data_IF_200408728652
#
_entry.id   IF_200408728652
#
_cell.length_a   1.000
_cell.length_b   1.000
_cell.length_c   1.000
_cell.angle_alpha   90.00
_cell.angle_beta   90.00
_cell.angle_gamma   90.00
#
_symmetry.space_group_name_H-M   'P 1'
#
loop_
_entity.id
_entity.type
_entity.pdbx_description
1 polymer ?
#
# COMPACT_ATOMS: atom_id res chain seq x y z
N UNK A 1 -16.68 -48.66 26.82
CA UNK A 1 -16.54 -47.60 25.43
C UNK A 1 -17.84 -46.79 25.16
N UNK A 2 -17.42 -45.34 25.43
CA UNK A 2 -18.51 -44.59 24.71
C UNK A 2 -18.00 -43.85 23.19
N UNK A 3 -18.72 -43.57 22.31
CA UNK A 3 -18.74 -42.91 21.31
C UNK A 3 -19.00 -41.70 20.87
N UNK A 4 -17.50 -40.84 21.31
CA UNK A 4 -17.07 -39.42 20.73
C UNK A 4 -17.02 -38.79 19.09
N UNK A 5 -17.97 -39.65 18.45
CA UNK A 5 -18.12 -39.03 17.15
C UNK A 5 -19.13 -38.26 16.95
N UNK A 6 -18.71 -36.75 16.49
CA UNK A 6 -19.66 -35.75 15.82
C UNK A 6 -19.04 -34.56 15.87
N UNK A 7 -19.22 -33.47 14.79
CA UNK A 7 -18.51 -32.34 14.63
C UNK A 7 -17.04 -31.65 14.67
N UNK A 8 -16.73 -31.85 13.48
CA UNK A 8 -15.75 -31.30 12.56
C UNK A 8 -15.87 -31.22 11.50
N UNK A 9 -16.72 -30.86 10.96
CA UNK A 9 -17.48 -30.31 9.39
C UNK A 9 -18.03 -28.92 9.66
N UNK A 10 -18.14 -27.88 10.39
CA UNK A 10 -18.85 -27.14 10.33
C UNK A 10 -17.76 -25.48 9.95
N UNK A 11 -16.46 -25.72 10.00
CA UNK A 11 -15.38 -24.58 9.80
C UNK A 11 -14.95 -24.18 8.39
N UNK A 12 -15.08 -25.63 7.59
CA UNK A 12 -14.05 -25.06 6.36
C UNK A 12 -15.58 -24.67 5.61
N UNK A 13 -16.69 -24.83 5.99
CA UNK A 13 -17.40 -23.82 5.26
C UNK A 13 -17.62 -22.28 5.20
N UNK A 14 -17.18 -21.98 5.75
CA UNK A 14 -17.41 -20.26 6.46
C UNK A 14 -16.17 -19.17 5.55
N UNK A 15 -14.40 -20.03 5.17
CA UNK A 15 -13.57 -19.63 4.63
C UNK A 15 -14.25 -19.33 3.06
N UNK A 16 -14.58 -20.45 2.42
CA UNK A 16 -15.18 -19.97 1.20
C UNK A 16 -16.15 -19.41 0.47
N UNK A 17 -16.73 -18.73 1.57
CA UNK A 17 -18.24 -17.37 1.10
C UNK A 17 -17.69 -15.79 1.40
N UNK A 18 -16.28 -15.72 1.87
CA UNK A 18 -15.76 -14.50 2.33
C UNK A 18 -15.33 -14.26 0.93
N UNK A 19 -14.82 -15.05 -0.38
CA UNK A 19 -14.17 -14.57 -1.25
C UNK A 19 -14.77 -14.43 -2.88
N UNK A 20 -16.72 -14.74 -2.58
CA UNK A 20 -17.57 -14.52 -3.72
C UNK A 20 -17.86 -13.20 -4.13
N UNK A 21 -17.27 -11.95 -3.26
CA UNK A 21 -17.87 -10.72 -3.59
C UNK A 21 -16.97 -9.42 -4.18
N UNK A 22 -15.44 -10.19 -4.38
CA UNK A 22 -14.22 -9.76 -4.73
C UNK A 22 -14.56 -9.87 -6.27
N UNK A 23 -14.31 -8.20 -6.83
CA UNK A 23 -14.29 -7.81 -7.73
C UNK A 23 -12.75 -8.09 -8.60
N UNK A 24 -12.73 -8.17 -9.97
CA UNK A 24 -11.74 -7.96 -10.88
C UNK A 24 -11.70 -7.46 -11.77
N UNK A 25 -10.59 -6.05 -11.72
CA UNK A 25 -10.40 -5.19 -13.05
C UNK A 25 -9.16 -5.21 -13.43
N UNK A 26 -8.90 -5.79 -14.82
CA UNK A 26 -7.85 -5.48 -15.53
C UNK A 26 -7.92 -3.90 -16.26
N UNK A 27 -6.50 -3.54 -16.64
CA UNK A 27 -6.26 -2.28 -17.26
C UNK A 27 -4.63 -2.66 -17.91
N UNK A 28 -4.59 -2.77 -19.20
CA UNK A 28 -4.00 -2.64 -20.32
C UNK A 28 -4.12 -0.90 -20.71
N UNK A 29 -2.66 -0.12 -20.61
CA UNK A 29 -2.80 1.19 -20.97
C UNK A 29 -1.04 1.66 -21.49
N UNK A 30 -1.22 2.31 -22.58
CA UNK A 30 0.25 2.67 -22.95
C UNK A 30 0.32 4.16 -22.39
N UNK A 31 1.64 3.91 -22.11
CA UNK A 31 1.63 5.26 -21.05
C UNK A 31 3.37 6.00 -21.72
N UNK A 32 3.64 6.77 -21.86
CA UNK A 32 4.59 8.17 -21.62
C UNK A 32 4.76 9.30 -20.87
N UNK A 33 5.86 9.55 -20.06
CA UNK A 33 5.92 10.50 -19.20
C UNK A 33 4.83 9.89 -17.86
N UNK A 34 4.84 10.63 -17.09
CA UNK A 34 4.15 10.44 -15.70
C UNK A 34 2.13 10.56 -15.88
N UNK A 35 1.93 9.67 -15.20
CA UNK A 35 0.33 9.45 -15.27
C UNK A 35 -0.27 9.17 -14.08
N UNK A 36 -1.18 9.35 -13.54
CA UNK A 36 -2.05 8.56 -12.48
C UNK A 36 -3.48 8.11 -12.74
N UNK A 37 -3.86 7.12 -11.93
CA UNK A 37 -5.11 6.67 -12.73
C UNK A 37 -5.58 6.69 -11.20
N UNK A 38 -7.04 6.83 -10.90
CA UNK A 38 -7.52 7.48 -9.97
C UNK A 38 -8.58 6.50 -9.52
N UNK A 39 -9.20 6.16 -9.01
CA UNK A 39 -10.37 5.15 -8.62
C UNK A 39 -10.93 5.14 -7.17
N UNK A 40 -12.33 5.28 -7.68
CA UNK A 40 -12.94 5.74 -6.60
C UNK A 40 -14.56 6.18 -7.06
N UNK A 41 -15.72 5.71 -5.80
CA UNK A 41 -16.62 5.58 -6.35
C UNK A 41 -17.38 4.92 -7.28
N UNK A 42 -16.88 4.12 -7.89
CA UNK A 42 -17.41 3.08 -9.10
C UNK A 42 -16.83 3.93 -10.35
N UNK A 43 -15.77 5.04 -10.18
CA UNK A 43 -15.03 5.18 -11.70
C UNK A 43 -13.55 5.29 -11.71
N UNK A 44 -13.22 5.43 -12.66
CA UNK A 44 -12.01 5.70 -13.12
C UNK A 44 -11.81 7.16 -13.56
N UNK A 45 -10.56 8.08 -13.40
CA UNK A 45 -10.23 8.72 -14.03
C UNK A 45 -8.43 8.80 -14.40
N UNK A 46 -8.09 9.56 -14.79
CA UNK A 46 -6.74 9.89 -15.28
C UNK A 46 -6.34 11.41 -15.04
N UNK A 47 -5.39 11.55 -14.27
CA UNK A 47 -4.52 12.61 -14.05
C UNK A 47 -3.29 12.90 -14.79
N UNK A 48 -3.08 13.29 -15.95
CA UNK A 48 -1.99 13.59 -16.34
C UNK A 48 -0.80 14.31 -15.95
N UNK A 49 0.22 13.71 -16.24
CA UNK A 49 1.39 14.89 -15.64
C UNK A 49 2.45 15.66 -16.11
N UNK A 50 3.03 14.35 -17.24
CA UNK A 50 4.07 14.76 -18.11
C UNK A 50 4.24 14.27 -19.60
N UNK A 51 4.29 14.69 -20.63
CA UNK A 51 4.66 13.95 -21.66
C UNK A 51 3.19 13.92 -22.65
N UNK A 52 3.09 12.80 -23.42
CA UNK A 52 2.16 12.31 -24.12
C UNK A 52 0.62 11.61 -23.14
N UNK A 53 -0.61 12.12 -23.35
CA UNK A 53 -1.26 11.04 -22.47
C UNK A 53 -2.00 10.03 -22.76
N UNK A 54 -2.47 9.31 -21.20
CA UNK A 54 -2.60 8.23 -21.37
C UNK A 54 -2.97 7.37 -22.98
N UNK A 55 -2.77 6.44 -23.63
CA UNK A 55 -3.12 5.89 -24.59
C UNK A 55 -3.11 6.64 -25.97
N UNK A 56 -2.60 7.85 -26.03
CA UNK A 56 -3.19 8.77 -26.74
C UNK A 56 -1.47 9.13 -27.77
N UNK A 57 -1.07 7.90 -27.98
CA UNK A 57 0.43 8.04 -28.84
C UNK A 57 0.55 7.35 -29.75
N UNK A 58 1.48 7.83 -30.54
CA UNK A 58 1.33 6.91 -32.05
C UNK A 58 2.31 5.91 -32.08
N UNK A 59 3.08 5.22 -31.24
CA UNK A 59 3.16 4.08 -31.22
C UNK A 59 2.77 2.93 -30.25
N UNK A 60 1.63 2.92 -29.34
CA UNK A 60 1.14 2.77 -28.91
C UNK A 60 0.68 1.09 -29.47
N UNK A 61 0.63 1.23 -30.70
CA UNK A 61 0.24 0.28 -31.56
C UNK A 61 -1.44 0.01 -31.22
N UNK A 62 -2.25 -1.26 -31.28
CA UNK A 62 -3.57 -1.37 -31.22
C UNK A 62 -4.10 -1.28 -29.32
N UNK A 63 -2.98 -0.93 -28.34
CA UNK A 63 -3.00 -0.81 -26.74
C UNK A 63 -3.25 0.58 -26.49
N UNK A 64 -4.69 1.16 -26.94
CA UNK A 64 -4.47 2.80 -26.18
C UNK A 64 -4.78 2.68 -24.64
N UNK A 65 -5.84 2.60 -24.58
CA UNK A 65 -6.44 2.22 -23.14
C UNK A 65 -7.40 1.06 -23.34
N UNK A 66 -7.50 -0.13 -21.85
CA UNK A 66 -8.49 -0.73 -22.18
C UNK A 66 -8.72 -1.48 -20.29
N UNK A 67 -9.97 -1.52 -20.30
CA UNK A 67 -10.63 -2.06 -19.13
C UNK A 67 -11.25 -3.19 -19.40
N UNK A 68 -10.53 -4.50 -18.76
CA UNK A 68 -11.34 -5.52 -18.72
C UNK A 68 -11.08 -5.74 -21.09
N UNK A 69 -10.25 -5.91 -20.99
CA UNK A 69 -10.44 -5.71 -22.42
C UNK A 69 -11.18 -4.96 -23.54
N UNK A 70 -12.09 -4.10 -22.55
CA UNK A 70 -12.85 -3.03 -23.30
C UNK A 70 -12.34 -1.75 -23.67
N UNK A 71 -12.43 -0.94 -24.92
CA UNK A 71 -11.59 -0.09 -25.03
C UNK A 71 -12.24 1.15 -24.16
N UNK A 72 -11.19 2.05 -23.59
CA UNK A 72 -11.46 3.45 -23.08
C UNK A 72 -11.36 4.21 -24.75
N UNK A 73 -12.29 4.80 -24.73
CA UNK A 73 -12.07 5.71 -26.21
C UNK A 73 -11.16 7.00 -25.87
N UNK A 74 -11.24 7.65 -25.04
CA UNK A 74 -10.70 8.63 -24.72
C UNK A 74 -10.42 9.31 -23.46
N UNK A 75 -8.62 9.46 -22.90
CA UNK A 75 -8.62 9.20 -21.41
C UNK A 75 -9.12 10.27 -20.49
N UNK A 76 -9.54 11.62 -21.49
CA UNK A 76 -9.93 12.78 -20.46
C UNK A 76 -11.66 12.27 -19.87
N UNK A 77 -12.08 11.73 -20.55
CA UNK A 77 -13.41 11.35 -19.84
C UNK A 77 -13.73 9.77 -18.81
N UNK A 78 -14.07 10.08 -17.28
CA UNK A 78 -14.39 9.07 -16.59
C UNK A 78 -14.98 7.34 -17.31
N UNK A 79 -13.81 6.89 -16.51
CA UNK A 79 -14.60 5.40 -17.01
C UNK A 79 -15.30 4.64 -15.72
N UNK A 80 -16.90 4.32 -16.14
CA UNK A 80 -17.63 3.42 -15.30
C UNK A 80 -17.17 2.35 -14.59
N UNK A 81 -17.35 2.01 -13.68
CA UNK A 81 -16.86 0.89 -13.12
C UNK A 81 -18.69 0.19 -12.73
N UNK A 82 -18.76 -0.96 -12.97
CA UNK A 82 -19.90 -1.84 -13.21
C UNK A 82 -20.10 -1.66 -11.53
N UNK A 83 -19.85 -1.84 -10.51
CA UNK A 83 -19.69 -1.80 -9.08
C UNK A 83 -19.09 -0.54 -8.22
N UNK A 84 -19.41 -0.44 -7.23
CA UNK A 84 -19.10 0.43 -5.81
C UNK A 84 -17.59 0.19 -5.43
N UNK A 85 -16.36 0.90 -5.71
CA UNK A 85 -14.86 0.59 -5.06
C UNK A 85 -15.02 1.07 -3.31
N UNK A 86 -16.23 2.15 -2.78
CA UNK A 86 -16.16 2.40 -1.25
C UNK A 86 -15.97 1.56 -0.40
N UNK A 87 -15.32 1.24 0.75
CA UNK A 87 -15.14 0.65 1.60
C UNK A 87 -14.82 -0.46 1.09
N UNK A 88 -14.01 -1.27 0.23
CA UNK A 88 -13.08 -2.05 -0.60
C UNK A 88 -11.85 -1.97 -0.39
N UNK A 89 -10.81 -3.05 -0.03
CA UNK A 89 -9.99 -3.57 0.06
C UNK A 89 -9.33 -3.28 -1.49
N UNK A 90 -8.31 -2.90 -2.11
CA UNK A 90 -8.10 -3.19 -2.98
C UNK A 90 -6.44 -3.58 -2.95
N UNK A 91 -6.33 -4.73 -3.67
CA UNK A 91 -4.66 -5.38 -4.11
C UNK A 91 -4.59 -5.31 -5.61
N UNK A 92 -3.42 -5.14 -6.06
CA UNK A 92 -3.19 -4.87 -7.18
C UNK A 92 -2.01 -5.49 -7.82
N UNK A 93 -1.90 -6.39 -8.79
CA UNK A 93 -0.64 -7.16 -9.30
C UNK A 93 -0.61 -6.36 -10.99
N UNK A 94 1.19 -6.12 -10.63
CA UNK A 94 1.62 -5.36 -11.80
C UNK A 94 1.54 -6.80 -13.12
N UNK A 95 1.26 -7.44 -13.91
CA UNK A 95 1.37 -8.32 -14.89
C UNK A 95 2.45 -8.08 -16.18
N UNK A 96 2.58 -6.69 -16.33
CA UNK A 96 3.77 -5.92 -17.78
C UNK A 96 3.60 -4.40 -17.35
N UNK A 97 5.23 -4.13 -17.09
CA UNK A 97 5.91 -2.62 -16.62
C UNK A 97 6.84 -2.44 -17.61
N UNK A 98 6.98 -1.37 -17.70
CA UNK A 98 8.19 -1.22 -18.29
C UNK A 98 8.94 -0.52 -17.35
N UNK A 99 8.78 0.75 -16.72
CA UNK A 99 9.14 1.16 -15.59
C UNK A 99 8.44 1.48 -14.47
N UNK A 100 8.06 2.13 -14.17
CA UNK A 100 7.59 2.17 -12.50
C UNK A 100 6.02 2.21 -13.33
N UNK A 101 5.18 1.24 -12.09
CA UNK A 101 3.60 0.91 -11.98
C UNK A 101 3.74 0.63 -10.87
N UNK A 102 3.15 1.28 -9.64
CA UNK A 102 3.09 1.23 -8.27
C UNK A 102 1.77 1.83 -7.43
N UNK A 103 1.59 1.83 -6.81
CA UNK A 103 0.02 2.38 -5.68
C UNK A 103 0.73 3.74 -5.36
N UNK A 104 0.09 4.63 -5.28
CA UNK A 104 0.88 6.23 -5.00
C UNK A 104 -0.06 6.57 -3.50
N UNK A 105 -1.53 5.89 -3.42
CA UNK A 105 -2.62 6.25 -2.64
C UNK A 105 -3.43 5.20 -2.42
N UNK A 106 -3.52 4.50 -1.25
CA UNK A 106 -4.33 3.24 -0.83
C UNK A 106 -5.85 3.78 -0.68
N UNK A 107 -7.10 2.93 -0.63
CA UNK A 107 -7.94 3.60 -0.35
C UNK A 107 -8.77 3.60 1.09
N UNK A 108 -8.94 4.35 1.40
CA UNK A 108 -9.65 4.68 3.24
C UNK A 108 -10.76 5.59 3.07
N UNK A 109 -10.92 5.64 4.42
CA UNK A 109 -12.24 6.14 4.71
C UNK A 109 -11.67 7.77 4.69
N UNK A 110 -10.59 7.89 5.34
CA UNK A 110 -10.25 9.97 5.17
C UNK A 110 -10.05 10.23 3.66
N UNK A 111 -9.31 9.77 3.08
CA UNK A 111 -9.49 10.05 1.18
C UNK A 111 -10.81 9.49 0.78
N UNK A 112 -12.02 9.76 1.09
CA UNK A 112 -13.10 8.86 0.51
C UNK A 112 -13.15 7.75 0.30
N UNK A 113 -12.21 6.73 0.29
CA UNK A 113 -11.70 5.41 -0.40
C UNK A 113 -11.13 5.32 -1.64
N UNK A 114 -10.00 6.43 -1.95
CA UNK A 114 -9.60 6.54 -3.22
C UNK A 114 -8.41 6.38 -3.47
N UNK A 115 -8.34 5.13 -4.02
CA UNK A 115 -7.08 4.45 -4.63
C UNK A 115 -6.45 5.31 -5.95
N UNK A 116 -5.05 5.83 -5.78
CA UNK A 116 -4.41 6.77 -6.57
C UNK A 116 -3.30 5.38 -7.14
N UNK A 117 -3.03 4.95 -8.14
CA UNK A 117 -2.67 4.37 -8.94
C UNK A 117 -1.55 5.03 -10.18
N UNK A 118 0.33 4.90 -9.94
CA UNK A 118 1.27 5.84 -9.93
C UNK A 118 1.88 5.16 -11.58
N UNK A 119 1.83 5.69 -12.71
CA UNK A 119 2.78 5.40 -13.92
C UNK A 119 3.67 6.20 -13.70
N UNK A 120 5.04 5.94 -14.23
CA UNK A 120 5.94 6.87 -14.89
C UNK A 120 6.90 5.78 -15.96
N UNK A 121 6.75 6.41 -17.12
CA UNK A 121 7.77 5.97 -18.13
C UNK A 121 8.60 7.38 -19.17
N UNK A 122 9.52 7.55 -18.28
CA UNK A 122 10.87 8.22 -18.55
C UNK A 122 11.31 8.00 -19.66
N UNK A 123 11.03 7.18 -20.70
CA UNK A 123 11.63 6.76 -21.75
C UNK A 123 11.32 7.35 -22.83
N UNK A 124 12.36 7.28 -23.92
CA UNK A 124 12.00 8.35 -25.13
C UNK A 124 11.04 7.35 -25.99
N UNK A 125 10.43 6.60 -25.51
CA UNK A 125 9.17 6.02 -26.54
C UNK A 125 8.00 5.49 -25.64
N UNK A 126 6.75 5.38 -25.70
CA UNK A 126 5.86 4.92 -24.94
C UNK A 126 6.01 3.38 -24.84
N UNK A 127 5.28 2.88 -23.41
CA UNK A 127 5.50 1.43 -23.15
C UNK A 127 4.00 0.80 -22.57
N UNK A 128 3.44 -0.44 -22.97
CA UNK A 128 2.20 -1.28 -22.62
C UNK A 128 2.44 -1.11 -21.14
N UNK A 129 1.88 -1.15 -20.17
CA UNK A 129 1.30 -1.48 -19.51
C UNK A 129 0.62 -2.65 -18.68
N UNK A 130 0.01 -3.79 -18.19
CA UNK A 130 -0.96 -4.17 -17.51
C UNK A 130 -1.08 -4.28 -16.12
N UNK A 131 -1.89 -4.00 -15.14
CA UNK A 131 -2.22 -4.24 -14.15
C UNK A 131 -3.60 -4.49 -13.64
N UNK A 132 -3.39 -5.28 -12.92
CA UNK A 132 -5.11 -6.75 -12.37
C UNK A 132 -4.85 -6.15 -11.00
N UNK A 133 -6.15 -5.20 -11.17
CA UNK A 133 -6.80 -4.60 -9.56
C UNK A 133 -7.73 -5.54 -8.95
N UNK A 134 -7.59 -5.82 -7.91
CA UNK A 134 -8.82 -7.02 -7.17
C UNK A 134 -9.19 -6.20 -5.67
N UNK A 135 -10.42 -6.13 -5.89
CA UNK A 135 -11.13 -5.08 -5.11
C UNK A 135 -12.07 -6.25 -4.11
N UNK A 136 -11.85 -6.18 -2.83
CA UNK A 136 -12.61 -7.20 -1.84
C UNK A 136 -13.47 -6.45 -0.88
N UNK A 137 -14.67 -6.73 -0.45
CA UNK A 137 -15.36 -5.81 0.71
C UNK A 137 -13.99 -5.96 1.80
N UNK A 138 -13.69 -5.33 2.70
CA UNK A 138 -13.48 -5.03 4.24
C UNK A 138 -14.53 -6.56 5.01
N UNK A 139 -13.39 -7.45 4.67
CA UNK A 139 -13.93 -8.46 5.68
C UNK A 139 -14.13 -7.59 7.14
N UNK A 140 -15.58 -7.64 7.79
CA UNK A 140 -16.03 -7.80 8.67
C UNK A 140 -15.64 -8.58 9.41
N UNK A 141 -14.23 -8.44 9.87
CA UNK A 141 -13.94 -9.43 11.11
C UNK A 141 -14.32 -8.65 12.24
N UNK A 142 -15.45 -8.32 12.51
CA UNK A 142 -15.58 -8.69 14.16
C UNK A 142 -14.93 -9.24 14.98
N UNK A 143 -14.11 -8.43 15.76
CA UNK A 143 -12.82 -9.37 16.52
C UNK A 143 -14.40 -9.92 17.57
N UNK A 144 -14.65 -11.66 17.12
CA UNK A 144 -15.05 -12.00 18.32
C UNK A 144 -14.20 -12.36 19.53
N UNK A 145 -14.40 -10.96 20.51
CA UNK A 145 -14.14 -11.14 21.81
C UNK A 145 -14.84 -11.96 22.71
N UNK A 146 -15.37 -13.22 22.60
CA UNK A 146 -15.80 -13.82 23.78
C UNK A 146 -15.39 -13.03 25.10
N UNK A 147 -16.57 -12.27 25.59
CA UNK A 147 -16.73 -11.62 26.88
C UNK A 147 -16.56 -12.77 27.80
N UNK A 148 -15.17 -13.18 28.14
CA UNK A 148 -14.61 -13.76 29.24
C UNK A 148 -15.05 -13.02 30.50
N UNK A 149 -16.42 -13.55 31.46
CA UNK A 149 -16.67 -12.51 32.36
C UNK A 149 -15.96 -12.10 33.26
N UNK A 150 -15.00 -10.78 32.62
CA UNK A 150 -14.25 -10.19 33.68
C UNK A 150 -15.17 -9.12 34.50
N UNK A 151 -15.24 -9.07 36.10
CA UNK A 151 -15.79 -8.47 36.80
C UNK A 151 -15.65 -7.06 36.56
N UNK A 152 -16.03 -6.37 36.91
CA UNK A 152 -16.23 -4.72 36.18
C UNK A 152 -15.23 -3.81 37.49
N UNK A 153 -14.23 -3.45 37.16
CA UNK A 153 -13.76 -2.61 37.79
C UNK A 153 -14.03 -1.32 37.49
N UNK A 154 -14.58 -0.44 38.65
CA UNK A 154 -14.83 1.10 38.74
C UNK A 154 -14.07 2.31 38.29
N UNK A 155 -14.35 2.46 37.20
CA UNK A 155 -13.53 3.98 36.66
C UNK A 155 -14.19 4.53 36.76
N UNK A 156 -14.15 5.91 37.71
CA UNK A 156 -14.94 7.12 37.78
C UNK A 156 -14.81 7.69 35.87
N UNK A 157 -16.10 8.19 35.96
CA UNK A 157 -16.28 8.85 34.32
C UNK A 157 -15.87 10.64 35.29
N UNK A 158 -15.03 11.03 34.04
CA UNK A 158 -14.18 12.20 34.32
C UNK A 158 -14.94 13.14 32.98
N UNK A 159 -16.03 14.30 33.35
CA UNK A 159 -17.00 14.96 31.77
C UNK A 159 -16.15 15.12 30.65
N UNK A 160 -17.26 14.65 29.62
CA UNK A 160 -16.18 15.05 28.84
C UNK A 160 -16.29 16.86 28.21
N UNK A 161 -15.49 17.15 28.24
CA UNK A 161 -14.67 18.75 27.81
C UNK A 161 -15.05 18.56 26.47
N UNK A 162 -16.00 19.27 25.55
CA UNK A 162 -15.86 19.44 23.61
C UNK A 162 -14.88 20.46 23.79
N UNK A 163 -13.62 20.18 22.78
CA UNK A 163 -13.09 21.19 22.21
C UNK A 163 -12.75 21.29 20.79
N UNK A 164 -12.84 22.07 20.34
CA UNK A 164 -13.06 22.90 18.97
C UNK A 164 -11.54 22.00 18.13
N UNK A 165 -11.95 22.32 16.96
CA UNK A 165 -11.03 21.78 15.52
C UNK A 165 -9.56 21.86 16.01
N UNK A 166 -9.12 20.80 15.91
CA UNK A 166 -7.27 20.59 15.76
C UNK A 166 -7.06 20.75 14.42
N UNK A 167 -6.07 21.93 14.24
CA UNK A 167 -5.25 22.03 13.38
C UNK A 167 -4.66 20.77 13.07
N UNK A 168 -3.99 20.10 12.12
CA UNK A 168 -2.95 19.47 12.10
C UNK A 168 -2.02 20.17 12.48
N UNK A 169 -0.96 19.40 13.35
CA UNK A 169 0.52 19.73 14.16
C UNK A 169 1.10 19.01 13.35
N UNK A 170 2.31 19.63 12.64
CA UNK A 170 3.09 18.82 11.52
C UNK A 170 4.14 18.74 12.76
N UNK A 171 4.04 17.03 12.54
CA UNK A 171 5.04 16.69 13.52
C UNK A 171 6.99 16.70 13.23
N UNK A 172 7.29 17.66 13.10
CA UNK A 172 8.39 17.62 13.38
C UNK A 172 9.37 17.25 13.94
N UNK A 173 10.15 16.63 14.16
CA UNK A 173 11.46 16.16 15.19
C UNK A 173 10.83 16.10 16.60
N UNK A 174 10.55 14.98 16.95
CA UNK A 174 11.90 14.04 17.72
C UNK A 174 11.32 12.45 18.22
N UNK A 175 11.05 11.99 17.83
CA UNK A 175 11.58 10.26 18.30
C UNK A 175 13.07 9.83 18.30
N UNK A 176 13.20 10.93 19.79
CA UNK A 176 14.37 9.83 20.22
C UNK A 176 13.86 8.30 20.85
N UNK A 177 13.95 7.48 19.37
CA UNK A 177 13.70 6.18 19.82
C UNK A 177 14.96 5.60 20.67
N UNK A 178 15.20 5.77 21.91
CA UNK A 178 15.66 4.46 22.66
C UNK A 178 14.65 3.62 22.91
N UNK A 179 14.55 3.33 21.90
CA UNK A 179 14.17 1.99 21.78
C UNK A 179 15.22 0.63 21.66
N UNK A 180 15.28 -0.11 22.33
CA UNK A 180 16.66 -0.96 22.27
C UNK A 180 16.59 -2.06 20.68
N UNK A 181 16.82 -1.73 19.24
CA UNK A 181 16.97 -1.99 18.45
C UNK A 181 17.55 -3.71 18.86
N UNK A 182 16.35 -4.46 18.33
CA UNK A 182 16.60 -5.73 18.43
C UNK A 182 17.65 -6.53 17.18
N UNK A 183 16.65 -6.24 16.38
CA UNK A 183 17.36 -6.63 14.93
C UNK A 183 17.20 -5.41 13.68
N UNK A 184 17.81 -5.48 12.89
CA UNK A 184 17.49 -4.45 11.30
C UNK A 184 18.64 -5.02 10.33
N UNK A 185 17.63 -4.66 9.31
CA UNK A 185 18.09 -5.35 7.89
C UNK A 185 18.18 -4.07 6.79
N UNK A 186 18.38 -3.91 5.89
CA UNK A 186 19.09 -3.05 4.80
C UNK A 186 18.35 -3.84 3.42
N UNK A 187 17.76 -2.53 2.84
CA UNK A 187 17.37 -2.65 1.94
C UNK A 187 18.08 -1.44 0.82
N UNK A 188 18.68 -1.87 -0.24
CA UNK A 188 18.84 -0.84 -1.30
C UNK A 188 17.75 -0.94 -2.12
N UNK A 189 17.64 0.57 -2.94
CA UNK A 189 16.95 0.69 -4.23
C UNK A 189 17.73 1.30 -5.59
N UNK A 190 17.05 1.08 -6.84
CA UNK A 190 17.46 1.08 -7.75
C UNK A 190 18.28 2.76 -7.28
N UNK A 191 18.77 3.64 -8.23
CA UNK A 191 19.58 5.17 -7.70
C UNK A 191 18.04 5.78 -8.37
N UNK A 192 17.64 6.78 -7.90
CA UNK A 192 16.34 7.78 -8.49
C UNK A 192 14.84 7.13 -8.19
N UNK A 193 14.58 5.94 -7.50
CA UNK A 193 13.89 4.82 -8.11
C UNK A 193 13.18 4.01 -6.79
N UNK A 194 11.89 3.95 -6.87
CA UNK A 194 11.08 3.28 -5.40
C UNK A 194 11.85 1.65 -6.22
N UNK A 195 11.81 1.29 -6.57
CA UNK A 195 12.61 -0.35 -7.18
C UNK A 195 13.89 -0.67 -6.25
N UNK A 196 13.55 -1.93 -5.56
CA UNK A 196 14.47 -2.51 -5.19
C UNK A 196 15.23 -2.93 -5.83
N UNK A 197 17.01 -3.11 -5.54
CA UNK A 197 17.65 -4.13 -6.56
C UNK A 197 17.39 -5.51 -6.18
N UNK A 198 17.96 -6.12 -7.22
CA UNK A 198 17.76 -7.41 -7.00
C UNK A 198 18.27 -8.54 -5.94
N UNK A 199 19.28 -7.73 -5.67
CA UNK A 199 19.92 -8.40 -4.00
C UNK A 199 18.44 -8.59 -2.97
N UNK A 200 17.87 -6.84 -2.96
CA UNK A 200 17.27 -6.44 -2.03
C UNK A 200 15.85 -7.44 -2.04
N UNK A 201 15.54 -7.17 -3.35
CA UNK A 201 14.29 -7.85 -3.61
C UNK A 201 14.26 -9.12 -3.00
N UNK A 202 15.36 -9.99 -3.05
CA UNK A 202 15.36 -11.77 -2.78
C UNK A 202 15.64 -11.73 -1.42
N UNK A 203 16.20 -10.51 -0.50
CA UNK A 203 16.28 -10.60 0.93
C UNK A 203 14.58 -10.55 1.65
N UNK A 204 13.86 -9.96 0.51
CA UNK A 204 12.60 -9.51 1.42
C UNK A 204 11.52 -10.84 2.23
N UNK A 205 11.93 -11.95 1.14
CA UNK A 205 10.93 -12.93 1.72
C UNK A 205 11.60 -13.63 3.62
N UNK A 206 12.85 -13.42 4.14
CA UNK A 206 13.82 -13.62 4.98
C UNK A 206 13.17 -12.96 6.01
N UNK A 207 13.14 -11.45 5.50
CA UNK A 207 12.75 -10.21 6.45
C UNK A 207 11.48 -10.31 7.10
N UNK A 208 10.52 -10.89 5.99
CA UNK A 208 8.85 -11.24 6.00
C UNK A 208 8.91 -11.87 7.09
N UNK A 209 9.78 -13.13 7.16
CA UNK A 209 9.70 -14.40 7.99
C UNK A 209 9.71 -14.20 9.52
N UNK A 210 11.10 -13.13 9.63
CA UNK A 210 11.30 -12.74 10.85
C UNK A 210 10.28 -11.54 11.64
N UNK A 211 9.80 -10.43 10.75
CA UNK A 211 8.60 -9.31 10.81
C UNK A 211 7.39 -10.49 11.43
N UNK A 212 7.30 -11.65 10.96
CA UNK A 212 5.90 -11.90 11.24
C UNK A 212 6.33 -13.55 12.33
N UNK A 213 7.11 -13.63 12.52
CA UNK A 213 7.51 -14.64 13.91
C UNK A 213 7.76 -13.86 15.14
N UNK A 214 7.95 -12.45 14.96
CA UNK A 214 8.00 -11.78 15.99
C UNK A 214 6.89 -10.40 16.22
N UNK A 215 6.71 -9.67 17.62
CA UNK A 215 5.86 -8.97 18.10
C UNK A 215 5.32 -7.64 17.90
N UNK A 216 7.47 -7.67 17.84
CA UNK A 216 7.92 -6.43 18.09
C UNK A 216 7.10 -5.11 17.15
N UNK A 217 7.34 -3.30 17.64
CA UNK A 217 6.69 -2.47 16.47
C UNK A 217 8.11 -2.70 15.65
N UNK A 218 7.83 -1.96 14.37
CA UNK A 218 8.24 -1.90 13.35
C UNK A 218 8.71 -0.47 12.82
N UNK A 219 9.98 0.11 12.69
CA UNK A 219 10.32 1.18 12.26
C UNK A 219 11.20 0.84 10.87
N UNK A 220 10.55 1.49 9.25
CA UNK A 220 11.26 1.60 8.44
C UNK A 220 11.65 3.26 8.53
N UNK A 221 12.94 3.18 7.89
CA UNK A 221 13.81 4.76 8.00
C UNK A 221 14.41 4.72 6.83
N UNK A 222 14.36 5.89 5.88
CA UNK A 222 14.94 6.35 4.99
C UNK A 222 16.44 6.99 5.17
N UNK A 223 17.26 6.62 4.41
CA UNK A 223 18.26 7.68 4.81
C UNK A 223 19.20 8.03 3.58
N UNK A 224 18.80 9.17 2.96
CA UNK A 224 18.85 9.93 1.96
C UNK A 224 20.15 10.34 1.76
N UNK A 225 21.61 10.09 0.60
CA UNK A 225 22.38 10.57 0.58
C UNK A 225 22.64 12.26 0.37
N UNK A 226 21.70 13.00 0.83
CA UNK A 226 21.85 14.39 0.57
C UNK A 226 20.10 14.84 1.28
N UNK A 227 20.40 16.24 1.68
CA UNK A 227 19.10 17.20 2.13
C UNK A 227 18.53 17.15 1.11
N UNK A 228 17.75 17.36 -0.08
CA UNK A 228 17.58 17.89 -0.57
C UNK A 228 15.76 17.71 -0.78
N UNK A 229 14.96 18.31 -0.97
CA UNK A 229 13.54 18.33 -0.52
C UNK A 229 12.61 16.95 -1.11
N UNK A 230 13.47 17.04 -2.64
CA UNK A 230 12.78 16.14 -3.53
C UNK A 230 13.96 14.70 -3.44
N UNK A 231 14.84 14.90 -2.43
CA UNK A 231 15.46 13.36 -2.11
C UNK A 231 14.27 12.73 -0.67
N UNK A 232 14.30 13.53 0.55
CA UNK A 232 13.43 13.53 1.34
C UNK A 232 12.27 12.90 0.80
N UNK A 233 11.71 13.21 -0.37
CA UNK A 233 10.22 12.36 -0.51
C UNK A 233 10.35 11.15 -1.18
N UNK A 234 11.59 11.11 -2.32
CA UNK A 234 11.92 10.08 -2.96
C UNK A 234 12.12 9.03 -1.47
N UNK A 235 12.90 8.81 -0.76
CA UNK A 235 13.30 8.05 0.85
C UNK A 235 11.35 7.77 1.79
N UNK A 236 10.49 8.92 1.75
CA UNK A 236 9.29 8.72 2.43
C UNK A 236 8.86 7.59 1.14
N UNK A 237 8.90 7.55 -0.30
CA UNK A 237 7.97 6.80 -1.05
C UNK A 237 8.76 5.41 -0.94
N UNK A 238 10.16 5.15 -0.80
CA UNK A 238 10.68 3.92 -0.66
C UNK A 238 10.29 3.37 0.68
N UNK A 239 10.66 3.85 2.01
CA UNK A 239 9.68 3.77 3.19
C UNK A 239 8.34 2.81 3.11
N UNK A 240 7.65 3.90 2.21
CA UNK A 240 5.91 3.84 2.53
C UNK A 240 6.28 2.19 1.26
N UNK A 241 6.75 1.91 0.58
CA UNK A 241 6.92 0.89 -0.96
C UNK A 241 6.87 -0.21 0.51
N UNK A 242 8.37 -0.24 1.30
CA UNK A 242 8.05 -1.47 2.25
C UNK A 242 6.96 -1.64 3.18
N UNK A 243 6.93 -0.78 4.17
CA UNK A 243 5.43 -0.55 4.50
C UNK A 243 4.18 -1.43 3.82
N UNK A 244 4.18 -0.88 2.81
CA UNK A 244 3.04 -1.99 1.76
C UNK A 244 2.94 -3.30 1.65
N UNK A 245 4.30 -3.68 1.47
CA UNK A 245 4.94 -4.94 1.27
C UNK A 245 4.63 -5.70 2.23
N UNK A 246 4.96 -5.53 3.54
CA UNK A 246 4.70 -6.09 5.00
C UNK A 246 3.11 -6.04 5.19
N UNK A 247 2.53 -5.16 5.17
CA UNK A 247 1.12 -5.14 5.11
C UNK A 247 0.30 -6.14 4.21
N UNK A 248 0.34 -5.84 2.96
CA UNK A 248 0.16 -6.79 2.03
C UNK A 248 0.33 -8.33 2.18
N UNK A 249 1.58 -8.49 2.91
CA UNK A 249 1.89 -10.35 3.24
C UNK A 249 1.09 -10.35 4.80
N UNK A 250 -0.11 -9.50 5.47
CA UNK A 250 -0.70 -9.65 6.55
C UNK A 250 0.38 -9.33 7.76
N UNK A 251 1.33 -8.24 7.60
CA UNK A 251 1.53 -7.75 9.17
C UNK A 251 0.46 -6.53 9.25
N UNK A 252 0.31 -6.51 10.51
CA UNK A 252 -0.38 -5.64 11.21
C UNK A 252 -0.47 -4.20 10.83
N UNK A 253 -0.93 -3.04 10.76
CA UNK A 253 -0.36 -1.81 10.39
C UNK A 253 -0.43 -0.84 11.68
N UNK A 254 -1.07 -1.30 12.58
CA UNK A 254 -0.28 -0.47 13.61
C UNK A 254 0.93 -1.00 14.31
N UNK A 255 1.80 -2.13 14.34
CA UNK A 255 3.10 -2.61 14.37
C UNK A 255 3.78 -1.81 13.45
N UNK A 256 3.89 -1.30 12.61
CA UNK A 256 3.95 -0.29 11.66
C UNK A 256 4.11 1.11 11.29
N UNK A 257 5.63 1.73 12.00
CA UNK A 257 5.96 3.26 11.57
C UNK A 257 6.60 3.04 10.15
N UNK A 258 6.63 4.58 9.11
CA UNK A 258 7.65 4.50 8.73
C UNK A 258 8.34 6.38 8.58
N UNK A 259 9.21 6.40 7.99
CA UNK A 259 9.81 7.58 7.85
C UNK A 259 10.43 7.68 6.79
N UNK A 260 10.41 8.82 5.73
CA UNK A 260 10.81 8.86 4.79
C UNK A 260 12.49 9.72 5.54
N UNK A 261 12.79 10.26 6.70
CA UNK A 261 13.95 10.42 6.94
C UNK A 261 14.30 9.80 8.37
N UNK A 262 15.01 8.88 8.42
CA UNK A 262 16.19 8.64 9.92
C UNK A 262 16.60 10.03 10.83
N UNK A 263 16.24 9.80 11.55
CA UNK A 263 17.12 10.67 12.71
C UNK A 263 18.38 10.99 12.21
N UNK A 264 19.10 12.17 11.70
CA UNK A 264 19.53 12.49 10.52
C UNK A 264 20.82 12.35 11.61
N UNK A 265 21.95 11.42 11.56
CA UNK A 265 23.30 11.25 11.71
C UNK A 265 23.74 10.77 10.02
N UNK A 266 24.84 11.23 9.97
CA UNK A 266 25.42 11.24 8.58
C UNK A 266 26.02 9.73 8.59
N UNK A 267 24.76 9.06 7.26
CA UNK A 267 25.47 7.95 6.68
C UNK A 267 25.35 7.90 5.49
N UNK A 268 26.68 7.77 4.79
CA UNK A 268 26.95 8.02 3.60
C UNK A 268 26.52 7.08 2.44
N UNK A 269 25.15 6.34 2.97
CA UNK A 269 24.84 4.90 2.25
C UNK A 269 23.06 5.25 1.88
N UNK A 270 22.94 5.32 0.30
CA UNK A 270 21.64 5.44 0.23
C UNK A 270 20.44 4.15 0.62
N UNK A 271 20.51 4.08 2.15
CA UNK A 271 18.95 2.70 2.17
C UNK A 271 18.22 3.24 2.75
N UNK A 272 16.93 1.99 2.77
CA UNK A 272 16.24 2.15 3.82
C UNK A 272 16.78 0.75 5.07
N UNK A 273 16.37 1.08 6.01
CA UNK A 273 16.40 0.67 7.35
C UNK A 273 15.27 0.08 7.95
N UNK A 274 15.16 -1.06 8.08
CA UNK A 274 14.14 -1.83 8.65
C UNK A 274 14.33 -2.10 9.77
N UNK A 275 13.85 -1.96 11.07
CA UNK A 275 13.96 -1.80 12.70
C UNK A 275 13.12 -2.90 13.76
N UNK A 276 13.51 -3.85 14.27
CA UNK A 276 12.54 -4.83 15.60
C UNK A 276 12.78 -3.46 16.20
N UNK A 277 12.20 -2.90 17.26
CA UNK A 277 12.15 -2.47 18.67
C UNK A 277 10.42 -3.05 19.47
N UNK A 278 11.41 -3.16 20.70
CA UNK A 278 10.40 -3.22 21.91
C UNK A 278 9.30 -2.02 22.28
#
# INVERSE_FOLDING_TARGET
MKNYFITAFSLLSFLLNAQKDCKTMLIDVCIDGESKLHIKGGKLFWEHLSDDAPGDHKNCGDIKIKINKTAWPDWSFDHKLGFNTDNMIVTATVLKKNQTSQIAQVANKENNWETIWYFNDPAAFPHQYSVSFLFCPETITKPIVKKENIKPVKQKEEPFVKTDSVKEKKVVNSFAVKNDIKKSFILFFISTTTSLTAASNAALPEILDEVKNNSEDIVISGFPDGGSASAIKLYEDRAHFIYNYLVGKGVHPKRIVYLGYGNAKKETENRIEISLTE
#
